data_IF_216965879120
#
_entry.id   IF_216965879120
#
_cell.length_a   1.000
_cell.length_b   1.000
_cell.length_c   1.000
_cell.angle_alpha   90.00
_cell.angle_beta   90.00
_cell.angle_gamma   90.00
#
_symmetry.space_group_name_H-M   'P 1'
#
loop_
_entity.id
_entity.type
_entity.pdbx_description
1 polymer ?
#
# COMPACT_ATOMS: atom_id res chain seq x y z
N UNK A 1 21.41 -14.91 8.79
CA UNK A 1 20.25 -15.59 8.67
C UNK A 1 19.37 -14.50 9.30
N UNK A 2 19.62 -15.14 10.57
CA UNK A 2 18.67 -14.33 11.81
C UNK A 2 18.19 -12.98 12.10
N UNK A 3 19.71 -11.83 11.80
CA UNK A 3 18.57 -10.58 11.56
C UNK A 3 18.01 -9.88 10.44
N UNK A 4 17.90 -10.36 9.38
CA UNK A 4 16.86 -10.29 8.58
C UNK A 4 15.24 -10.96 8.69
N UNK A 5 15.34 -12.18 9.30
CA UNK A 5 14.22 -12.70 10.11
C UNK A 5 13.54 -11.75 11.23
N UNK A 6 14.37 -11.44 12.35
CA UNK A 6 14.22 -10.68 12.87
C UNK A 6 14.07 -9.21 13.01
N UNK A 7 14.47 -8.80 11.63
CA UNK A 7 13.86 -7.50 10.87
C UNK A 7 12.00 -7.47 10.08
N UNK A 8 12.66 -8.64 9.49
CA UNK A 8 11.01 -8.53 8.61
C UNK A 8 9.96 -9.06 9.83
N UNK A 9 10.08 -9.94 10.81
CA UNK A 9 9.09 -10.02 12.14
C UNK A 9 9.26 -8.95 12.86
N UNK A 10 9.50 -7.94 12.88
CA UNK A 10 9.58 -6.75 13.59
C UNK A 10 8.93 -5.79 12.86
N UNK A 11 8.81 -5.55 11.42
CA UNK A 11 8.34 -4.96 10.47
C UNK A 11 7.32 -5.37 10.64
N UNK A 12 6.32 -6.88 10.37
CA UNK A 12 5.13 -7.24 9.90
C UNK A 12 4.31 -6.90 11.48
N UNK A 13 5.51 -7.54 12.51
CA UNK A 13 4.41 -6.72 14.05
C UNK A 13 3.80 -5.28 13.72
N UNK A 14 4.59 -4.20 13.23
CA UNK A 14 4.17 -3.04 13.11
C UNK A 14 3.27 -2.95 12.70
N UNK A 15 3.68 -3.36 11.13
CA UNK A 15 2.77 -2.90 10.28
C UNK A 15 1.31 -3.62 10.34
N UNK A 16 1.05 -4.67 11.45
CA UNK A 16 0.09 -5.25 11.67
C UNK A 16 -0.82 -4.12 12.96
N UNK A 17 -0.06 -4.10 13.81
CA UNK A 17 0.08 -2.98 14.64
C UNK A 17 -1.21 -1.66 14.10
N UNK A 18 -0.10 -1.48 13.12
CA UNK A 18 -0.40 0.14 12.38
C UNK A 18 -2.00 -0.26 11.46
N UNK A 19 -2.05 -1.37 11.24
CA UNK A 19 -3.30 -1.76 9.99
C UNK A 19 -4.58 -1.76 11.42
N UNK A 20 -4.25 -2.60 12.10
CA UNK A 20 -5.69 -2.68 13.71
C UNK A 20 -5.63 -1.16 13.84
N UNK A 21 -4.58 -0.69 14.38
CA UNK A 21 -4.87 1.27 14.84
C UNK A 21 -5.60 1.78 13.48
N UNK A 22 -5.35 1.55 12.28
CA UNK A 22 -6.07 2.18 11.05
C UNK A 22 -7.37 1.71 11.34
N UNK A 23 -7.79 0.72 11.27
CA UNK A 23 -8.85 -0.18 11.09
C UNK A 23 -9.97 0.50 12.55
N UNK A 24 -9.32 0.45 13.53
CA UNK A 24 -9.96 0.65 14.56
C UNK A 24 -10.56 2.23 14.72
N UNK A 25 -9.18 3.32 13.88
CA UNK A 25 -9.79 5.18 13.68
C UNK A 25 -10.72 4.87 12.79
N UNK A 26 -10.83 3.82 11.76
CA UNK A 26 -11.86 4.15 10.48
C UNK A 26 -12.97 3.34 11.18
N UNK A 27 -13.55 2.52 11.99
CA UNK A 27 -14.41 2.20 12.91
C UNK A 27 -15.00 3.04 13.91
N UNK A 28 -14.33 3.63 14.47
CA UNK A 28 -14.62 5.13 15.89
C UNK A 28 -15.25 6.25 14.70
N UNK A 29 -14.51 6.11 13.40
CA UNK A 29 -15.07 7.40 12.47
C UNK A 29 -16.62 7.41 11.96
N UNK A 30 -16.54 6.12 12.45
CA UNK A 30 -18.16 5.28 11.96
C UNK A 30 -19.31 6.35 12.61
N UNK A 31 -19.21 6.33 14.12
CA UNK A 31 -20.15 6.42 14.78
C UNK A 31 -20.14 8.62 15.04
N UNK A 32 -19.61 8.75 14.85
CA UNK A 32 -19.19 10.52 15.12
C UNK A 32 -19.65 11.44 13.56
N UNK A 33 -20.42 10.81 13.14
CA UNK A 33 -20.51 11.64 11.26
C UNK A 33 -22.37 12.24 11.17
N UNK A 34 -22.20 13.08 12.45
CA UNK A 34 -23.22 14.20 12.06
C UNK A 34 -22.93 15.15 11.24
N UNK A 35 -23.61 15.15 9.62
CA UNK A 35 -23.97 16.23 8.90
C UNK A 35 -22.32 17.24 8.51
N UNK A 36 -21.40 16.54 8.51
CA UNK A 36 -20.23 17.23 7.57
C UNK A 36 -19.52 16.30 6.68
N UNK A 37 -19.96 16.38 5.50
CA UNK A 37 -19.53 15.68 4.31
C UNK A 37 -17.62 15.33 3.72
N UNK A 38 -17.50 14.42 4.95
CA UNK A 38 -16.59 14.16 4.76
C UNK A 38 -16.23 12.97 4.06
N UNK A 39 -16.13 13.44 2.42
CA UNK A 39 -15.90 12.60 0.97
C UNK A 39 -15.82 11.26 1.31
N UNK A 40 -16.92 10.43 0.68
CA UNK A 40 -17.14 9.12 1.34
C UNK A 40 -15.58 8.45 0.41
N UNK A 41 -15.46 8.46 -0.40
CA UNK A 41 -14.29 8.06 -1.24
C UNK A 41 -12.76 8.02 -0.13
N UNK A 42 -12.36 9.24 0.39
CA UNK A 42 -11.10 8.58 1.43
C UNK A 42 -11.59 7.96 2.17
N UNK A 43 -12.62 7.67 2.57
CA UNK A 43 -12.32 7.07 3.64
C UNK A 43 -12.40 5.26 3.04
N UNK A 44 -13.32 4.47 1.95
CA UNK A 44 -13.60 3.57 1.33
C UNK A 44 -11.85 3.42 1.31
N UNK A 45 -11.08 4.39 0.79
CA UNK A 45 -10.02 4.15 -0.43
C UNK A 45 -8.63 3.70 1.25
N UNK A 46 -8.99 4.15 1.88
CA UNK A 46 -7.92 4.04 3.32
C UNK A 46 -8.75 2.48 3.90
N UNK A 47 -9.49 2.11 4.05
CA UNK A 47 -10.05 1.18 4.34
C UNK A 47 -9.42 -0.30 3.03
N UNK A 48 -9.68 0.27 2.20
CA UNK A 48 -8.96 -0.80 0.97
C UNK A 48 -7.19 -0.83 1.37
N UNK A 49 -6.84 0.06 1.16
CA UNK A 49 -5.43 0.10 1.91
C UNK A 49 -5.06 -0.40 2.67
N UNK A 50 -5.78 0.15 4.05
CA UNK A 50 -5.29 -0.77 5.27
C UNK A 50 -5.96 -2.00 4.97
N UNK A 51 -6.95 -2.75 5.01
CA UNK A 51 -7.68 -4.31 4.66
C UNK A 51 -6.82 -4.74 3.59
N UNK A 52 -6.73 -4.75 2.73
CA UNK A 52 -5.77 -4.81 1.58
C UNK A 52 -4.00 -5.74 1.94
N UNK A 53 -3.77 -4.78 2.69
CA UNK A 53 -2.41 -4.30 3.05
C UNK A 53 -2.67 -5.71 4.25
N UNK A 54 -2.60 -5.52 5.11
CA UNK A 54 -3.05 -6.11 6.15
C UNK A 54 -3.21 -7.84 6.16
N UNK A 55 -4.32 -8.04 4.84
CA UNK A 55 -4.68 -9.01 4.28
C UNK A 55 -3.19 -10.22 3.90
N UNK A 56 -2.97 -9.08 2.63
CA UNK A 56 -1.50 -9.27 2.02
C UNK A 56 -0.43 -10.23 2.89
N UNK A 57 0.11 -9.35 3.95
CA UNK A 57 0.69 -9.64 4.94
C UNK A 57 0.39 -10.81 5.51
N UNK A 58 -0.74 -10.59 5.84
CA UNK A 58 -1.51 -12.11 7.07
C UNK A 58 -1.20 -13.55 6.32
N UNK A 59 -1.59 -13.46 5.01
CA UNK A 59 -1.72 -14.93 3.92
C UNK A 59 -0.34 -14.70 3.89
N UNK A 60 0.62 -14.27 3.34
CA UNK A 60 1.82 -14.24 3.29
C UNK A 60 2.97 -14.47 4.73
N UNK A 61 2.61 -14.74 5.41
CA UNK A 61 2.91 -15.30 7.19
C UNK A 61 3.05 -16.01 7.42
N UNK A 62 0.97 -16.43 8.01
CA UNK A 62 0.95 -16.96 8.79
C UNK A 62 0.04 -18.33 8.08
N UNK A 63 -1.45 -17.70 6.97
CA UNK A 63 -1.90 -18.22 6.22
C UNK A 63 -1.35 -19.04 5.12
N UNK A 64 -0.19 -19.05 4.71
CA UNK A 64 0.25 -19.36 3.26
C UNK A 64 0.01 -20.93 3.21
N UNK A 65 0.71 -21.40 3.74
CA UNK A 65 0.46 -23.38 4.05
C UNK A 65 -1.16 -23.90 4.31
N UNK A 66 -1.75 -22.91 4.89
CA UNK A 66 -2.75 -23.61 5.63
C UNK A 66 -3.86 -23.11 4.25
N UNK A 67 -3.61 -22.30 3.78
CA UNK A 67 -5.10 -21.62 2.59
C UNK A 67 -4.73 -23.32 1.14
N UNK A 68 -2.91 -23.38 1.32
CA UNK A 68 -2.67 -23.93 0.30
C UNK A 68 -2.50 -25.69 0.38
N UNK A 69 -2.97 -26.08 1.62
CA UNK A 69 -3.09 -27.43 1.99
C UNK A 69 -4.75 -27.71 2.02
N UNK A 70 -5.24 -26.31 2.33
CA UNK A 70 -6.65 -26.70 2.48
C UNK A 70 -7.61 -26.65 1.09
N UNK A 71 -6.79 -25.74 0.10
CA UNK A 71 -7.23 -25.74 -1.06
C UNK A 71 -7.16 -27.11 -1.74
N UNK A 72 -5.78 -27.81 -1.26
CA UNK A 72 -5.03 -28.32 -2.14
C UNK A 72 -4.77 -28.12 -4.05
N UNK A 73 -4.75 -26.67 -4.05
CA UNK A 73 -3.60 -25.92 -4.76
C UNK A 73 -2.78 -25.02 -4.45
N UNK A 74 -1.51 -25.43 -5.18
CA UNK A 74 -0.22 -25.10 -4.60
C UNK A 74 0.07 -23.90 -4.95
N UNK A 75 0.54 -22.76 -4.24
CA UNK A 75 0.87 -21.22 -4.49
C UNK A 75 -0.74 -20.14 -4.41
N UNK A 76 -1.69 -20.98 -4.51
CA UNK A 76 -2.91 -20.01 -4.38
C UNK A 76 -2.66 -18.91 -3.32
N UNK A 77 -2.23 -19.51 -1.95
CA UNK A 77 -1.98 -18.46 -1.23
C UNK A 77 -1.00 -16.92 -1.51
N UNK A 78 0.17 -17.76 -2.46
CA UNK A 78 1.12 -16.45 -3.06
C UNK A 78 0.01 -15.44 -4.05
N UNK A 79 -0.74 -15.86 -5.17
CA UNK A 79 -2.39 -15.13 -5.65
C UNK A 79 -2.91 -14.60 -4.97
N UNK A 80 -3.04 -14.71 -3.69
CA UNK A 80 -4.04 -14.30 -2.88
C UNK A 80 -3.29 -12.63 -2.21
N UNK A 81 -1.96 -13.38 -1.78
CA UNK A 81 -1.42 -12.31 -1.28
C UNK A 81 -1.09 -10.84 -2.50
N UNK A 82 -0.68 -11.12 -3.59
CA UNK A 82 -0.67 -10.55 -4.62
C UNK A 82 -1.67 -9.70 -5.14
N UNK A 83 -2.84 -10.49 -4.94
CA UNK A 83 -4.26 -9.41 -5.13
C UNK A 83 -4.85 -8.66 -4.37
N UNK A 84 -4.42 -9.03 -3.25
CA UNK A 84 -4.56 -8.16 -2.11
C UNK A 84 -3.95 -7.09 -1.93
N UNK A 85 -2.30 -7.18 -2.43
CA UNK A 85 -1.37 -6.22 -2.78
C UNK A 85 -1.87 -4.89 -3.60
N UNK A 86 -2.60 -5.63 -4.51
CA UNK A 86 -3.10 -4.72 -5.93
C UNK A 86 -4.37 -4.00 -4.87
N UNK A 87 -5.07 -4.23 -4.37
CA UNK A 87 -6.21 -3.91 -3.88
C UNK A 87 -5.39 -2.80 -2.80
N UNK A 88 -4.64 -3.01 -1.92
CA UNK A 88 -3.42 -1.81 -1.06
C UNK A 88 -3.55 -0.62 -2.04
N UNK A 89 -2.45 -1.19 -2.75
CA UNK A 89 -2.13 -0.07 -3.58
C UNK A 89 -3.06 1.01 -4.45
N UNK A 90 -4.29 0.06 -4.53
CA UNK A 90 -5.11 0.98 -5.62
C UNK A 90 -6.37 1.74 -4.49
N UNK A 91 -5.88 1.14 -2.94
CA UNK A 91 -6.82 2.14 -2.03
C UNK A 91 -5.85 3.34 -2.08
N UNK A 92 -5.06 3.41 -1.79
CA UNK A 92 -3.49 4.62 -2.14
C UNK A 92 -3.59 5.60 -3.41
N UNK A 93 -3.65 5.04 -3.95
CA UNK A 93 -3.92 5.76 -5.51
C UNK A 93 -5.21 6.54 -5.64
N UNK A 94 -6.20 5.95 -5.23
CA UNK A 94 -7.81 6.55 -4.96
C UNK A 94 -7.62 7.53 -3.95
N UNK A 95 -7.03 7.32 -3.21
CA UNK A 95 -6.49 8.27 -2.07
C UNK A 95 -5.62 9.28 -2.34
N UNK A 96 -4.90 9.21 -3.30
CA UNK A 96 -4.01 10.32 -3.56
C UNK A 96 -5.23 11.28 -4.73
N UNK A 97 -5.45 10.27 -5.39
CA UNK A 97 -6.45 11.06 -6.61
C UNK A 97 -7.43 11.90 -5.72
N UNK A 98 -8.13 11.45 -4.63
CA UNK A 98 -8.60 12.77 -4.13
C UNK A 98 -8.13 14.00 -3.39
N UNK A 99 -6.74 13.66 -3.65
CA UNK A 99 -6.09 14.96 -2.86
C UNK A 99 -5.87 15.66 -4.40
N UNK A 100 -4.95 15.22 -5.16
CA UNK A 100 -4.44 15.68 -6.16
C UNK A 100 -5.38 16.13 -7.31
N UNK A 101 -6.71 15.54 -7.27
CA UNK A 101 -7.54 16.14 -8.80
C UNK A 101 -8.59 16.82 -8.12
N UNK A 102 -8.96 17.83 -9.03
CA UNK A 102 -10.66 18.59 -8.99
C UNK A 102 -11.23 17.17 -8.67
N UNK A 103 -13.11 17.89 -8.47
CA UNK A 103 -13.52 16.54 -8.62
C UNK A 103 -14.19 16.38 -10.00
N UNK A 104 -14.72 17.44 -10.85
CA UNK A 104 -14.48 16.46 -12.60
C UNK A 104 -13.49 15.64 -12.83
N UNK A 105 -12.46 15.45 -12.86
CA UNK A 105 -11.49 14.76 -13.04
C UNK A 105 -10.90 13.56 -12.35
N UNK A 106 -11.69 13.06 -11.36
CA UNK A 106 -11.72 12.02 -10.67
C UNK A 106 -12.05 11.12 -10.73
N UNK A 107 -13.34 10.87 -11.79
CA UNK A 107 -13.22 9.84 -11.92
C UNK A 107 -13.17 9.36 -13.22
N UNK A 108 -12.65 10.11 -14.31
CA UNK A 108 -11.75 9.35 -15.13
C UNK A 108 -10.33 8.96 -14.30
N UNK A 109 -9.71 9.62 -13.62
CA UNK A 109 -8.06 9.68 -13.04
C UNK A 109 -8.67 7.89 -12.46
N UNK A 110 -9.87 7.67 -11.63
CA UNK A 110 -10.19 6.56 -10.60
C UNK A 110 -10.18 5.48 -11.71
N UNK A 111 -10.82 5.40 -13.03
CA UNK A 111 -10.84 4.17 -14.34
C UNK A 111 -9.74 3.66 -14.31
N UNK A 112 -8.75 4.85 -14.82
CA UNK A 112 -7.17 4.22 -15.14
C UNK A 112 -6.89 3.90 -14.23
N UNK A 113 -7.01 3.84 -12.91
CA UNK A 113 -6.25 2.71 -12.14
C UNK A 113 -6.41 1.76 -11.86
N UNK A 114 -8.00 1.58 -12.00
CA UNK A 114 -8.74 0.78 -11.30
C UNK A 114 -8.79 -0.61 -12.64
N UNK A 115 -8.53 0.46 -13.66
CA UNK A 115 -8.65 -0.15 -15.37
C UNK A 115 -7.07 -1.37 -14.90
N UNK A 116 -6.29 -0.52 -14.94
CA UNK A 116 -4.22 -1.12 -14.83
C UNK A 116 -4.72 -1.83 -13.45
N UNK A 117 -5.21 -2.17 -12.87
CA UNK A 117 -4.97 -2.92 -11.43
C UNK A 117 -5.91 -4.14 -11.72
N UNK A 118 -7.07 -4.06 -12.73
CA UNK A 118 -7.93 -5.25 -13.43
C UNK A 118 -7.04 -6.00 -14.18
N UNK A 119 -6.21 -5.30 -15.16
CA UNK A 119 -5.51 -5.60 -16.42
C UNK A 119 -4.41 -6.63 -15.62
N UNK A 120 -3.49 -6.16 -14.36
CA UNK A 120 -2.63 -6.83 -13.93
C UNK A 120 -3.27 -8.15 -12.74
N UNK A 121 -4.10 -8.17 -12.00
CA UNK A 121 -4.46 -9.00 -11.26
C UNK A 121 -5.69 -9.71 -12.47
N UNK A 122 -6.13 -9.62 -13.42
CA UNK A 122 -6.42 -10.80 -14.57
C UNK A 122 -5.28 -11.84 -15.37
N UNK A 123 -4.29 -10.72 -15.53
CA UNK A 123 -3.13 -11.55 -15.99
C UNK A 123 -2.17 -12.41 -14.84
N UNK A 124 -2.49 -11.91 -13.73
CA UNK A 124 -1.85 -12.75 -12.70
C UNK A 124 -2.74 -14.02 -12.52
N UNK A 125 -3.87 -14.07 -12.59
CA UNK A 125 -4.79 -14.58 -12.20
C UNK A 125 -5.03 -15.83 -13.63
N UNK A 126 -5.36 -15.33 -14.45
CA UNK A 126 -4.85 -16.07 -15.57
C UNK A 126 -3.32 -16.88 -15.79
N UNK A 127 -2.06 -16.24 -16.07
CA UNK A 127 -0.79 -16.69 -15.86
C UNK A 127 -0.90 -18.13 -14.51
N UNK A 128 -1.06 -17.50 -13.09
CA UNK A 128 -1.15 -18.30 -12.55
C UNK A 128 -2.30 -19.70 -12.79
N UNK A 129 -3.58 -19.95 -12.84
CA UNK A 129 -4.24 -21.09 -13.72
C UNK A 129 -3.55 -21.60 -15.28
N UNK A 130 -2.65 -21.19 -15.53
CA UNK A 130 -1.85 -21.66 -16.75
C UNK A 130 -1.01 -22.43 -16.19
N UNK A 131 0.27 -22.22 -15.09
CA UNK A 131 1.13 -22.49 -14.33
C UNK A 131 0.69 -23.42 -13.49
N UNK A 132 0.05 -23.18 -12.49
CA UNK A 132 -0.24 -24.10 -11.08
C UNK A 132 -0.61 -25.66 -11.49
N UNK A 133 -1.13 -25.62 -12.80
CA UNK A 133 -1.45 -27.06 -13.14
C UNK A 133 0.48 -28.06 -13.42
N UNK A 134 1.55 -27.12 -13.27
CA UNK A 134 2.43 -27.99 -13.55
C UNK A 134 3.38 -28.62 -12.76
N UNK A 135 2.92 -27.81 -11.46
CA UNK A 135 3.63 -28.49 -9.65
C UNK A 135 4.40 -27.08 -9.73
N UNK A 136 4.51 -26.31 -10.48
CA UNK A 136 6.06 -25.26 -10.11
C UNK A 136 5.15 -24.51 -9.31
N UNK A 137 6.70 -23.98 -8.12
CA UNK A 137 6.46 -22.82 -7.28
C UNK A 137 6.44 -21.14 -7.97
N UNK A 138 5.58 -20.33 -7.76
CA UNK A 138 5.35 -19.29 -7.91
C UNK A 138 6.41 -18.49 -7.47
N UNK A 139 7.71 -19.13 -6.85
CA UNK A 139 8.33 -18.30 -6.18
C UNK A 139 9.95 -17.86 -6.86
N UNK A 140 10.87 -16.73 -6.67
CA UNK A 140 11.84 -16.70 -7.02
C UNK A 140 12.61 -17.95 -7.24
N UNK A 141 12.82 -18.80 -7.12
CA UNK A 141 13.85 -19.86 -6.91
C UNK A 141 13.55 -20.41 -8.37
N UNK A 142 12.31 -20.41 -9.06
CA UNK A 142 11.87 -20.87 -10.48
C UNK A 142 11.83 -19.73 -11.34
N UNK A 143 12.18 -18.50 -10.91
CA UNK A 143 11.80 -17.35 -11.98
C UNK A 143 12.88 -17.66 -13.77
N UNK A 144 13.23 -18.67 -13.39
CA UNK A 144 14.15 -19.79 -14.88
C UNK A 144 12.97 -20.30 -15.66
N UNK A 145 11.59 -20.56 -14.81
CA UNK A 145 10.40 -21.20 -15.50
C UNK A 145 9.64 -20.06 -16.27
N UNK A 146 9.16 -21.17 -17.48
CA UNK A 146 8.27 -20.02 -18.01
C UNK A 146 6.92 -20.00 -17.32
N UNK A 147 6.44 -19.09 -17.68
CA UNK A 147 5.21 -18.58 -16.79
C UNK A 147 5.23 -18.12 -15.68
N UNK A 148 6.34 -18.28 -14.85
CA UNK A 148 6.77 -17.85 -13.52
C UNK A 148 7.15 -16.63 -13.95
N UNK A 149 8.10 -16.05 -14.66
CA UNK A 149 8.99 -15.40 -14.85
C UNK A 149 7.80 -14.36 -15.45
N UNK A 150 7.34 -14.65 -16.34
CA UNK A 150 5.95 -13.46 -16.50
C UNK A 150 5.05 -13.05 -15.45
N UNK A 151 4.71 -13.99 -14.50
CA UNK A 151 3.64 -13.89 -13.57
C UNK A 151 4.20 -12.53 -12.56
N UNK A 152 5.47 -13.19 -12.25
CA UNK A 152 6.44 -12.58 -11.45
C UNK A 152 6.82 -10.53 -12.02
N UNK A 153 7.06 -10.88 -13.39
CA UNK A 153 7.41 -9.62 -14.14
C UNK A 153 6.01 -8.67 -13.81
N UNK A 154 5.29 -9.20 -14.05
CA UNK A 154 3.74 -8.28 -14.34
C UNK A 154 3.33 -7.89 -13.51
N UNK A 155 3.46 -8.49 -12.25
CA UNK A 155 3.29 -8.23 -10.74
C UNK A 155 4.34 -7.02 -10.26
N UNK A 156 5.83 -7.36 -10.24
CA UNK A 156 7.13 -6.54 -9.59
C UNK A 156 6.96 -5.44 -10.38
N UNK A 157 6.70 -4.78 -12.20
CA UNK A 157 6.81 -4.25 -12.76
C UNK A 157 5.33 -2.74 -12.19
N UNK A 158 4.42 -3.77 -11.90
CA UNK A 158 2.88 -3.38 -11.44
C UNK A 158 3.65 -2.30 -10.22
N UNK A 159 3.96 -2.86 -9.37
CA UNK A 159 4.75 -2.60 -7.95
C UNK A 159 5.49 -0.94 -8.15
N UNK A 160 6.51 -0.86 -8.78
CA UNK A 160 7.44 -0.29 -9.47
C UNK A 160 6.92 0.70 -9.87
N UNK A 161 6.24 0.51 -11.43
CA UNK A 161 5.81 1.89 -11.85
C UNK A 161 4.43 2.72 -10.77
N UNK A 162 3.80 1.76 -10.02
CA UNK A 162 2.62 2.07 -8.66
C UNK A 162 3.55 2.87 -7.93
N UNK A 163 4.53 2.65 -7.05
CA UNK A 163 5.48 2.64 -6.03
C UNK A 163 5.98 4.13 -6.58
N UNK A 164 6.27 4.20 -8.41
CA UNK A 164 6.87 5.81 -8.91
C UNK A 164 6.06 6.66 -8.69
N UNK A 165 4.70 6.78 -9.11
CA UNK A 165 3.53 6.85 -9.39
C UNK A 165 3.01 7.77 -7.79
N UNK A 166 3.02 6.65 -6.36
CA UNK A 166 2.69 7.39 -5.38
C UNK A 166 4.10 8.03 -4.53
N UNK A 167 5.25 8.13 -4.89
CA UNK A 167 6.22 8.86 -4.69
C UNK A 167 6.61 10.29 -5.26
N UNK A 168 6.08 10.20 -6.91
CA UNK A 168 5.83 11.42 -7.39
C UNK A 168 4.92 12.34 -6.88
N UNK A 169 3.89 12.04 -7.24
CA UNK A 169 2.23 12.80 -6.64
C UNK A 169 2.53 13.28 -4.51
N UNK A 170 3.28 12.67 -3.97
CA UNK A 170 3.38 12.49 -2.71
C UNK A 170 4.34 13.41 -2.26
N UNK A 171 5.38 13.45 -2.75
CA UNK A 171 6.63 14.51 -2.06
C UNK A 171 6.22 15.95 -2.67
N UNK A 172 5.78 15.63 -3.75
CA UNK A 172 5.41 17.97 -3.99
C UNK A 172 4.67 18.23 -2.87
N UNK A 173 3.20 17.19 -2.37
CA UNK A 173 2.32 17.68 -1.58
C UNK A 173 2.92 17.84 -0.06
N UNK A 174 3.53 16.80 0.34
CA UNK A 174 4.51 17.16 1.72
C UNK A 174 5.19 18.27 1.63
N UNK A 175 6.16 18.69 0.87
CA UNK A 175 6.69 19.83 0.61
C UNK A 175 5.85 21.14 0.80
N UNK A 176 4.81 21.48 0.07
CA UNK A 176 3.88 22.83 -0.16
C UNK A 176 2.94 22.27 1.36
N UNK A 177 2.95 21.37 2.26
CA UNK A 177 2.05 21.40 3.03
C UNK A 177 3.04 21.90 4.50
N UNK A 178 3.91 21.04 4.90
CA UNK A 178 4.73 21.46 5.06
C UNK A 178 5.38 23.27 5.00
N UNK A 179 5.69 23.94 4.14
CA UNK A 179 5.88 25.14 3.71
C UNK A 179 4.60 25.84 4.18
N UNK A 180 3.43 25.76 4.37
CA UNK A 180 1.82 25.49 4.79
C UNK A 180 1.62 25.92 6.21
N UNK A 181 3.14 25.35 7.06
CA UNK A 181 2.82 25.28 8.31
C UNK A 181 1.86 23.74 8.62
N UNK A 182 1.58 23.00 8.02
CA UNK A 182 0.41 21.86 8.12
C UNK A 182 1.36 20.51 8.46
N UNK A 183 2.05 20.30 9.72
CA UNK A 183 3.09 19.45 9.43
C UNK A 183 2.89 18.30 9.89
N UNK A 184 1.37 17.86 10.15
CA UNK A 184 0.66 16.12 10.10
C UNK A 184 0.57 15.88 9.14
N UNK A 185 -0.33 16.71 8.21
CA UNK A 185 -0.44 16.28 6.82
C UNK A 185 0.89 16.20 5.72
N UNK A 186 1.91 17.12 5.66
CA UNK A 186 3.41 16.46 5.49
C UNK A 186 3.68 15.33 6.08
N UNK A 187 3.75 15.19 7.15
CA UNK A 187 4.16 13.49 7.94
C UNK A 187 3.60 12.91 7.47
N UNK A 188 2.44 12.97 7.29
CA UNK A 188 1.58 11.60 6.51
C UNK A 188 1.75 11.53 4.96
N UNK A 189 2.01 12.39 4.26
CA UNK A 189 2.23 12.41 2.78
C UNK A 189 3.56 11.56 2.77
N UNK A 190 4.38 12.02 3.47
CA UNK A 190 6.06 12.31 3.18
C UNK A 190 6.18 10.57 3.70
N UNK A 191 5.79 9.99 4.65
CA UNK A 191 5.29 8.33 4.94
C UNK A 191 5.02 7.89 3.84
N UNK A 192 3.72 7.85 3.28
CA UNK A 192 3.16 7.41 2.07
C UNK A 192 4.06 7.11 0.73
N UNK A 193 4.88 8.53 0.90
CA UNK A 193 5.87 9.17 -0.44
C UNK A 193 6.77 7.75 -0.16
N UNK A 194 7.15 7.91 1.04
CA UNK A 194 8.76 6.70 1.31
C UNK A 194 8.27 5.43 1.27
N UNK A 195 6.80 5.23 1.24
CA UNK A 195 6.61 3.91 0.89
C UNK A 195 6.57 3.58 -0.06
N UNK A 196 5.90 4.76 -1.23
CA UNK A 196 5.85 4.40 -2.45
C UNK A 196 7.69 4.29 -2.86
N UNK A 197 8.79 5.13 -2.19
CA UNK A 197 9.86 4.69 -2.60
C UNK A 197 9.99 3.35 -2.68
N UNK A 198 9.77 2.79 -1.51
CA UNK A 198 10.61 1.64 -0.85
C UNK A 198 10.08 0.70 -2.10
N UNK A 199 8.04 0.35 -2.40
CA UNK A 199 7.47 -0.04 -3.25
C UNK A 199 8.37 -0.26 -4.59
N UNK A 200 8.86 1.26 -5.28
CA UNK A 200 9.50 1.22 -6.46
C UNK A 200 10.87 0.86 -6.24
N UNK A 201 11.48 0.51 -5.50
CA UNK A 201 12.85 -0.02 -5.43
C UNK A 201 12.70 -1.20 -5.20
N UNK A 202 11.63 -2.09 -4.81
CA UNK A 202 11.40 -3.14 -4.32
C UNK A 202 11.04 -3.77 -6.08
N UNK A 203 10.12 -3.30 -6.87
CA UNK A 203 9.49 -3.66 -7.78
C UNK A 203 10.57 -3.91 -9.05
N UNK A 204 11.73 -2.83 -8.95
CA UNK A 204 12.40 -3.07 -10.04
C UNK A 204 13.47 -3.94 -9.77
N UNK A 205 13.76 -4.23 -8.15
CA UNK A 205 14.77 -5.18 -7.74
C UNK A 205 14.50 -6.63 -8.38
N UNK A 206 13.25 -6.41 -8.03
CA UNK A 206 12.46 -8.02 -8.34
C UNK A 206 12.53 -8.33 -9.55
N UNK A 207 12.09 -7.38 -10.63
CA UNK A 207 12.20 -7.52 -12.12
C UNK A 207 13.45 -7.07 -12.64
N UNK A 208 14.63 -7.08 -12.11
CA UNK A 208 16.09 -6.95 -12.79
C UNK A 208 15.95 -8.33 -12.08
N UNK A 209 15.92 -9.25 -10.99
CA UNK A 209 16.56 -10.14 -10.93
C UNK A 209 15.70 -11.56 -11.42
N UNK A 210 14.52 -11.21 -11.99
CA UNK A 210 13.69 -11.87 -12.62
C UNK A 210 13.84 -11.88 -14.33
N UNK A 211 14.21 -11.20 -14.81
CA UNK A 211 14.54 -10.82 -16.31
C UNK A 211 16.13 -11.24 -16.47
N UNK A 212 17.14 -10.84 -15.03
CA UNK A 212 18.76 -11.07 -15.32
C UNK A 212 18.96 -13.28 -15.15
N UNK A 213 17.84 -13.89 -14.33
CA UNK A 213 17.76 -15.09 -14.77
C UNK A 213 17.32 -15.96 -15.65
N UNK A 214 16.07 -15.22 -15.90
CA UNK A 214 15.17 -16.08 -17.07
C UNK A 214 16.21 -15.57 -18.50
N UNK A 215 16.74 -14.28 -19.12
CA UNK A 215 16.93 -13.85 -20.31
C UNK A 215 18.72 -13.92 -20.27
N UNK A 216 19.64 -13.75 -19.64
CA UNK A 216 20.73 -13.94 -19.41
C UNK A 216 21.17 -14.70 -18.95
N UNK A 217 20.92 -15.72 -18.04
CA UNK A 217 21.71 -16.84 -17.09
C UNK A 217 22.43 -16.26 -16.53
N UNK A 218 22.34 -15.04 -16.21
CA UNK A 218 23.30 -14.19 -14.99
C UNK A 218 23.13 -14.71 -13.72
N UNK A 219 24.59 -15.79 -13.01
CA UNK A 219 23.99 -15.87 -11.51
C UNK A 219 24.06 -14.91 -10.38
N UNK A 220 22.50 -14.37 -10.14
CA UNK A 220 22.51 -13.41 -9.33
C UNK A 220 21.87 -14.38 -7.65
N UNK A 221 22.48 -13.66 -6.78
CA UNK A 221 22.83 -14.28 -5.12
C UNK A 221 21.58 -14.03 -4.66
N UNK A 222 20.67 -14.94 -4.75
CA UNK A 222 19.64 -15.36 -4.22
C UNK A 222 19.25 -14.95 -2.81
N UNK A 223 20.13 -15.19 -1.84
CA UNK A 223 19.94 -14.49 -0.42
C UNK A 223 19.66 -13.06 -0.53
N UNK A 224 21.20 -12.54 -0.86
CA UNK A 224 21.14 -10.98 -1.53
C UNK A 224 19.42 -10.29 -1.89
N UNK A 225 19.02 -11.02 -2.77
CA UNK A 225 18.04 -10.58 -3.48
C UNK A 225 17.05 -10.56 -2.38
N UNK A 226 16.62 -12.10 -1.74
CA UNK A 226 15.23 -12.17 -0.72
C UNK A 226 15.97 -11.33 0.77
N UNK A 227 17.09 -10.51 0.99
CA UNK A 227 17.28 -9.66 2.23
C UNK A 227 16.62 -8.47 1.48
N UNK A 228 16.93 -8.03 0.03
CA UNK A 228 16.73 -6.89 -0.17
C UNK A 228 14.65 -6.53 -0.62
N UNK A 229 14.58 -7.68 -1.22
CA UNK A 229 13.04 -7.66 -1.51
C UNK A 229 12.15 -7.79 0.20
N UNK A 230 12.48 -8.41 0.94
CA UNK A 230 12.25 -8.35 2.43
C UNK A 230 12.41 -7.22 3.25
N UNK A 231 13.23 -6.81 3.24
CA UNK A 231 13.63 -5.00 3.50
C UNK A 231 12.85 -3.97 3.08
N UNK A 232 12.47 -4.12 1.71
CA UNK A 232 11.67 -3.25 1.46
C UNK A 232 10.25 -3.43 1.39
N UNK A 233 9.93 -4.23 1.33
CA UNK A 233 8.56 -4.68 1.48
C UNK A 233 8.28 -4.12 2.81
N UNK A 234 8.84 -4.46 3.48
CA UNK A 234 9.21 -4.08 5.05
C UNK A 234 8.99 -2.65 5.77
N UNK A 235 9.42 -1.80 4.62
CA UNK A 235 9.69 -0.31 4.58
C UNK A 235 8.22 0.08 3.83
N UNK A 236 7.63 -0.32 2.80
CA UNK A 236 6.39 -0.23 2.37
C UNK A 236 5.81 -0.38 3.13
N UNK A 237 5.17 -1.43 4.06
CA UNK A 237 4.51 -1.57 4.80
C UNK A 237 4.42 -0.86 5.98
N UNK A 238 5.58 -0.45 6.72
CA UNK A 238 5.68 0.55 7.56
C UNK A 238 5.64 1.55 7.45
N UNK A 239 6.07 2.30 6.19
CA UNK A 239 5.52 3.48 6.03
C UNK A 239 4.16 3.98 5.08
N UNK A 240 4.07 3.01 4.91
CA UNK A 240 2.69 2.88 4.12
C UNK A 240 1.39 2.68 5.35
N UNK A 241 1.66 2.00 6.22
CA UNK A 241 0.01 2.03 7.69
C UNK A 241 0.50 3.29 8.03
N UNK A 242 2.05 3.53 8.64
CA UNK A 242 2.41 4.78 9.42
C UNK A 242 1.45 5.73 8.75
N UNK A 243 1.47 6.29 7.46
CA UNK A 243 1.08 7.28 6.72
C UNK A 243 -0.27 7.82 6.51
N UNK A 244 -0.66 6.16 6.53
CA UNK A 244 -2.41 6.34 6.40
C UNK A 244 -2.66 6.90 7.76
N UNK A 245 -2.89 5.43 9.12
CA UNK A 245 -3.03 6.28 10.18
C UNK A 245 -2.51 7.85 11.02
N UNK A 246 -1.68 8.25 10.24
CA UNK A 246 -1.34 10.13 10.44
C UNK A 246 -2.04 10.46 9.68
N UNK A 247 -2.65 9.69 8.77
CA UNK A 247 -3.69 10.72 7.67
C UNK A 247 -4.88 10.83 8.14
N UNK A 248 -5.23 9.48 9.56
CA UNK A 248 -6.51 9.05 9.53
C UNK A 248 -6.83 10.05 11.20
N UNK A 249 -6.02 10.57 12.05
CA UNK A 249 -5.92 11.32 13.33
C UNK A 249 -6.74 12.49 12.90
N UNK A 250 -7.97 13.22 13.43
CA UNK A 250 -8.60 14.29 13.54
C UNK A 250 -7.75 15.33 14.03
N UNK A 251 -6.79 16.60 13.58
CA UNK A 251 -6.47 17.23 14.03
C UNK A 251 -7.96 18.00 15.42
N UNK A 252 -7.73 17.51 16.08
CA UNK A 252 -8.80 18.09 17.78
C UNK A 252 -8.73 19.65 17.56
N UNK A 253 -7.48 20.24 17.11
CA UNK A 253 -7.33 21.84 17.19
C UNK A 253 -8.28 22.75 16.52
N UNK A 254 -8.64 22.33 15.87
CA UNK A 254 -9.15 23.07 14.70
C UNK A 254 -10.85 23.44 15.43
N UNK A 255 -11.42 22.71 16.59
CA UNK A 255 -12.17 22.81 17.42
C UNK A 255 -12.69 24.14 18.57
N UNK A 256 -11.80 24.72 18.36
CA UNK A 256 -11.71 26.03 19.22
C UNK A 256 -12.45 27.09 18.09
N UNK A 257 -13.97 27.00 18.99
CA UNK A 257 -14.49 27.37 18.47
C UNK A 257 -14.64 28.89 17.79
N UNK A 258 -15.63 29.42 16.34
CA UNK A 258 -15.22 30.25 16.30
C UNK A 258 -15.94 31.17 16.79
N UNK A 259 -17.13 30.71 18.00
CA UNK A 259 -18.09 31.29 18.87
C UNK A 259 -17.25 31.63 19.93
N UNK A 260 -16.20 31.51 20.14
CA UNK A 260 -15.39 31.69 21.33
C UNK A 260 -14.63 32.83 21.04
N UNK A 261 -14.26 33.31 19.63
CA UNK A 261 -13.57 34.46 19.28
C UNK A 261 -14.87 35.51 19.60
N UNK A 262 -16.07 35.34 19.26
CA UNK A 262 -17.57 36.07 19.20
C UNK A 262 -17.49 36.61 20.84
N UNK A 263 -17.78 35.37 21.46
CA UNK A 263 -17.75 35.83 22.89
C UNK A 263 -17.22 36.59 23.34
N UNK A 264 -15.65 36.73 23.27
CA UNK A 264 -14.94 38.01 23.80
C UNK A 264 -14.72 38.82 23.23
N UNK A 265 -15.68 39.22 21.70
CA UNK A 265 -15.45 40.16 21.03
C UNK A 265 -17.15 41.14 21.66
N UNK A 266 -18.10 39.96 22.01
CA UNK A 266 -19.22 40.85 23.04
C UNK A 266 -18.57 41.29 24.43
N UNK A 267 -18.13 40.36 24.97
CA UNK A 267 -17.81 40.84 25.87
C UNK A 267 -16.71 42.06 26.45
N UNK A 268 -16.17 42.24 25.19
CA UNK A 268 -15.36 44.05 25.60
C UNK A 268 -16.40 44.98 24.67
N UNK A 269 -17.44 45.18 24.39
CA UNK A 269 -18.10 45.97 24.24
C UNK A 269 -19.01 46.39 24.89
N UNK A 270 -19.12 45.99 26.14
CA UNK A 270 -20.46 46.32 27.09
C UNK A 270 -19.50 47.52 28.03
N UNK A 271 -20.31 48.70 27.83
CA UNK A 271 -19.57 50.02 28.35
C UNK A 271 -20.00 49.96 29.78
#
# INVERSE_FOLDING_TARGET
MDFAVTLLRAALVVAALTAAVTIELLVRSRGRQGTTGGRPLNRWSRAAAAVGGAASILIATVLNDTIDRATGVDDLSMLLTHLCGVVAIVGVQSLLVSWTYPPDARAGALRLRFGGAGVVAAAAVIVFALTSRSGIDLTNFYAHDVGVAEYLLIFDLYWAVTGAAIARNCIPLAIDNARAGQRRIATAQALIAGGGVASGIWGITESAFVAATQFTGTAWDITAQEIISSSSAALFAVFLFSGIAASSIRSTSRRRAPGALRAEAQAGRRP
#
